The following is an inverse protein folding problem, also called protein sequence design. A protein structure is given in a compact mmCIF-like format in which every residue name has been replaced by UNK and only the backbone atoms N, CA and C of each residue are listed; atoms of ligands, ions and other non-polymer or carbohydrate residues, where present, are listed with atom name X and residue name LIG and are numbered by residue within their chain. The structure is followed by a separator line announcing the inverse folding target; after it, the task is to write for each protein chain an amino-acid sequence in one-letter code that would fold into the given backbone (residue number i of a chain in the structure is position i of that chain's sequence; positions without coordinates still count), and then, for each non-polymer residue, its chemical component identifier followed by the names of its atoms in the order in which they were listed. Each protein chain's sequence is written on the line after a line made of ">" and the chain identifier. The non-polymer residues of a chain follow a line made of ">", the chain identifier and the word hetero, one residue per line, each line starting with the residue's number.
data_IF_458522354787
#
_entry.id   IF_458522354787
#
_cell.length_a   1.000
_cell.length_b   1.000
_cell.length_c   1.000
_cell.angle_alpha   90.00
_cell.angle_beta   90.00
_cell.angle_gamma   90.00
#
_symmetry.space_group_name_H-M   'P 1'
#
loop_
_entity.id
_entity.type
_entity.pdbx_description
1 polymer ?
#
# COMPACT_ATOMS: atom_id res chain seq x y z
N UNK A 1 -48.06 83.29 19.75
CA UNK A 1 -49.26 82.06 18.97
C UNK A 1 -48.73 81.53 18.39
N UNK A 2 -47.87 79.80 18.67
CA UNK A 2 -47.04 79.28 17.89
C UNK A 2 -47.47 78.06 17.05
N UNK A 3 -47.81 77.77 15.53
CA UNK A 3 -48.66 76.51 15.49
C UNK A 3 -47.28 75.77 15.12
N UNK A 4 -47.10 74.51 15.60
CA UNK A 4 -46.37 73.38 15.19
C UNK A 4 -47.03 72.25 14.41
N UNK A 5 -46.26 71.89 13.16
CA UNK A 5 -46.72 71.73 11.98
C UNK A 5 -46.37 70.25 12.72
N UNK A 6 -46.83 69.15 12.73
CA UNK A 6 -46.37 67.60 12.64
C UNK A 6 -46.52 67.45 10.65
N UNK A 7 -44.91 66.95 10.85
CA UNK A 7 -44.59 65.94 9.28
C UNK A 7 -44.90 64.35 9.90
N UNK A 8 -45.94 63.21 9.49
CA UNK A 8 -45.91 62.47 9.42
C UNK A 8 -44.80 61.86 8.31
N UNK A 9 -44.07 60.91 8.95
CA UNK A 9 -43.15 60.23 7.37
C UNK A 9 -43.95 59.00 8.02
N UNK A 10 -44.39 58.46 6.38
CA UNK A 10 -44.22 57.14 5.81
C UNK A 10 -43.24 56.54 6.08
N UNK A 11 -42.59 55.55 6.67
CA UNK A 11 -41.51 54.78 6.53
C UNK A 11 -42.65 53.39 5.39
N UNK A 12 -42.31 53.64 4.31
CA UNK A 12 -42.34 52.57 3.15
C UNK A 12 -41.20 50.96 3.55
N UNK A 13 -41.63 50.20 4.12
CA UNK A 13 -40.89 48.79 3.88
C UNK A 13 -40.70 48.07 2.84
N UNK A 14 -39.45 48.44 2.07
CA UNK A 14 -38.97 47.85 0.89
C UNK A 14 -38.81 46.12 1.83
N UNK A 15 -39.87 45.27 1.04
CA UNK A 15 -39.02 43.88 1.70
C UNK A 15 -38.83 43.67 -0.11
N UNK A 16 -37.24 43.24 0.32
CA UNK A 16 -36.51 42.62 -0.12
C UNK A 16 -37.14 41.00 -0.64
N UNK A 17 -38.12 40.67 -1.72
CA UNK A 17 -37.39 39.54 -2.25
C UNK A 17 -36.18 38.98 -2.75
N UNK A 18 -35.04 38.24 -1.73
CA UNK A 18 -34.28 37.36 -2.84
C UNK A 18 -35.00 36.67 -4.10
N UNK A 19 -34.30 36.68 -4.46
CA UNK A 19 -34.61 35.57 -5.96
C UNK A 19 -34.71 34.06 -5.68
N UNK A 20 -35.97 33.66 -5.94
CA UNK A 20 -36.42 32.83 -5.39
C UNK A 20 -35.66 31.69 -6.38
N UNK A 21 -34.75 30.57 -6.06
CA UNK A 21 -34.33 29.75 -7.04
C UNK A 21 -34.86 29.03 -7.87
N UNK A 22 -35.30 29.27 -9.49
CA UNK A 22 -35.73 28.86 -10.03
C UNK A 22 -35.78 27.23 -9.96
N UNK A 23 -36.90 26.56 -10.62
CA UNK A 23 -36.91 25.01 -10.17
C UNK A 23 -35.49 24.64 -10.94
N UNK A 24 -35.02 23.38 -10.47
CA UNK A 24 -33.71 23.13 -10.69
C UNK A 24 -33.61 22.56 -12.34
N UNK A 25 -32.75 22.77 -12.95
CA UNK A 25 -32.69 22.94 -14.12
C UNK A 25 -32.42 20.75 -14.31
N UNK A 26 -32.47 20.76 -15.47
CA UNK A 26 -32.67 18.75 -15.79
C UNK A 26 -31.36 18.19 -15.48
N UNK A 27 -30.56 18.93 -15.62
CA UNK A 27 -28.78 18.52 -15.42
C UNK A 27 -28.53 18.32 -14.08
N UNK A 28 -29.21 19.11 -13.08
CA UNK A 28 -28.75 19.19 -11.63
C UNK A 28 -29.30 18.11 -10.73
N UNK A 29 -30.56 17.99 -11.28
CA UNK A 29 -31.38 16.81 -10.76
C UNK A 29 -31.43 15.19 -10.03
N UNK A 30 -30.37 14.56 -11.21
CA UNK A 30 -29.56 13.99 -10.60
C UNK A 30 -28.78 13.48 -9.92
N UNK A 31 -27.77 14.65 -9.77
CA UNK A 31 -26.69 15.29 -8.75
C UNK A 31 -27.23 15.38 -7.65
N UNK A 32 -28.46 15.99 -7.34
CA UNK A 32 -28.62 16.49 -6.05
C UNK A 32 -29.55 15.20 -5.59
N UNK A 33 -29.83 14.04 -6.11
CA UNK A 33 -30.42 13.32 -5.48
C UNK A 33 -29.64 12.13 -5.11
N UNK A 34 -28.40 12.17 -5.45
CA UNK A 34 -26.83 11.07 -5.01
C UNK A 34 -26.31 11.79 -4.38
N UNK A 35 -26.12 13.49 -4.22
CA UNK A 35 -25.75 14.08 -2.62
C UNK A 35 -26.58 13.98 -1.60
N UNK A 36 -28.41 14.05 -1.98
CA UNK A 36 -29.17 13.58 -0.39
C UNK A 36 -28.87 12.21 0.23
N UNK A 37 -28.44 10.75 -1.05
CA UNK A 37 -28.71 9.99 -0.73
C UNK A 37 -27.22 9.41 -0.14
N UNK A 38 -26.10 10.21 -0.63
CA UNK A 38 -25.08 10.12 0.39
C UNK A 38 -25.03 10.91 1.77
N UNK A 39 -25.43 12.24 1.84
CA UNK A 39 -25.94 12.83 3.16
C UNK A 39 -26.77 11.66 4.05
N UNK A 40 -27.55 11.21 3.36
CA UNK A 40 -28.67 9.98 4.22
C UNK A 40 -27.68 8.97 5.23
N UNK A 41 -26.66 8.76 3.96
CA UNK A 41 -25.95 7.35 4.41
C UNK A 41 -24.95 7.67 6.04
N UNK A 42 -24.16 9.16 5.27
CA UNK A 42 -23.18 9.58 6.15
C UNK A 42 -23.77 10.22 7.38
N UNK A 43 -25.17 10.63 7.39
CA UNK A 43 -26.07 11.07 8.78
C UNK A 43 -26.36 10.11 9.96
N UNK A 44 -25.91 8.60 9.36
CA UNK A 44 -26.56 7.68 10.20
C UNK A 44 -26.02 7.95 11.96
N UNK A 45 -27.65 7.69 12.54
CA UNK A 45 -27.18 8.08 13.93
C UNK A 45 -26.13 7.00 14.33
N UNK A 46 -25.69 5.53 13.88
CA UNK A 46 -25.20 4.76 14.75
C UNK A 46 -23.26 5.10 14.22
N UNK A 47 -23.06 6.23 13.00
CA UNK A 47 -21.89 6.85 13.09
C UNK A 47 -21.57 7.80 13.76
N UNK A 48 -22.51 8.58 14.43
CA UNK A 48 -23.17 9.75 15.43
C UNK A 48 -21.62 10.04 15.70
N UNK A 49 -20.46 9.28 16.26
CA UNK A 49 -19.36 9.34 17.37
C UNK A 49 -18.23 9.31 16.26
N UNK A 50 -18.15 8.37 14.98
CA UNK A 50 -17.29 8.15 14.10
C UNK A 50 -16.84 9.33 13.60
N UNK A 51 -15.70 9.55 13.10
CA UNK A 51 -15.05 10.58 11.91
C UNK A 51 -15.07 10.11 10.73
N UNK A 52 -15.87 10.57 9.58
CA UNK A 52 -16.42 10.54 8.38
C UNK A 52 -15.89 11.15 7.44
N UNK A 53 -14.92 11.07 6.29
CA UNK A 53 -14.62 11.33 5.19
C UNK A 53 -14.74 10.71 3.73
N UNK A 54 -15.35 12.00 2.99
CA UNK A 54 -15.65 11.19 1.85
C UNK A 54 -15.45 12.69 0.68
N UNK A 55 -14.84 12.03 -0.68
CA UNK A 55 -14.59 12.67 -1.51
C UNK A 55 -14.60 12.04 -2.81
N UNK A 56 -15.58 12.87 -3.66
CA UNK A 56 -15.86 12.22 -5.11
C UNK A 56 -15.98 13.15 -5.62
N UNK A 57 -15.38 12.75 -7.15
CA UNK A 57 -14.61 13.23 -8.50
C UNK A 57 -15.10 13.25 -9.88
N UNK A 58 -15.29 13.80 -10.49
CA UNK A 58 -15.20 13.65 -12.04
C UNK A 58 -13.81 14.12 -12.49
N UNK A 59 -12.99 13.34 -12.71
CA UNK A 59 -11.75 13.86 -13.14
C UNK A 59 -11.57 14.45 -14.16
N UNK A 60 -12.14 13.83 -15.41
CA UNK A 60 -12.64 14.63 -16.26
C UNK A 60 -13.18 15.57 -16.56
N UNK A 61 -14.37 16.01 -16.02
CA UNK A 61 -14.64 17.65 -15.81
C UNK A 61 -13.87 18.39 -14.97
N UNK A 62 -13.11 17.86 -13.46
CA UNK A 62 -12.91 18.48 -12.75
C UNK A 62 -14.21 18.70 -11.53
N UNK A 63 -14.84 18.38 -11.95
CA UNK A 63 -16.31 18.43 -10.95
C UNK A 63 -16.23 17.91 -9.43
N UNK A 64 -16.29 17.84 -7.98
CA UNK A 64 -16.47 17.60 -6.86
C UNK A 64 -17.94 17.32 -7.11
N UNK A 65 -18.53 15.95 -6.73
CA UNK A 65 -19.80 14.64 -6.86
C UNK A 65 -20.39 15.26 -5.21
N UNK A 66 -19.38 15.15 -4.53
CA UNK A 66 -19.64 14.82 -3.25
C UNK A 66 -18.56 15.37 -1.93
N UNK A 67 -18.87 16.34 -1.43
CA UNK A 67 -17.61 16.81 -0.87
C UNK A 67 -18.30 16.75 0.84
N UNK A 68 -17.63 15.63 1.85
CA UNK A 68 -17.72 15.59 3.12
C UNK A 68 -16.41 15.88 4.38
N UNK A 69 -15.94 16.53 5.27
CA UNK A 69 -14.63 16.56 5.90
C UNK A 69 -13.29 16.28 4.56
N UNK A 70 -13.26 16.80 3.53
CA UNK A 70 -12.42 16.34 2.52
C UNK A 70 -10.95 16.79 3.13
N UNK A 71 -10.83 17.75 3.30
CA UNK A 71 -9.31 18.48 3.89
C UNK A 71 -9.69 18.05 5.66
N UNK A 72 -10.01 16.77 6.34
CA UNK A 72 -10.02 16.46 7.13
C UNK A 72 -8.45 15.34 7.54
N UNK A 73 -7.88 15.36 8.66
CA UNK A 73 -6.85 14.16 8.92
C UNK A 73 -7.02 12.88 9.24
N UNK A 74 -7.20 11.47 8.56
CA UNK A 74 -7.76 10.18 8.67
C UNK A 74 -6.58 9.73 9.01
N UNK A 75 -6.50 8.04 10.16
CA UNK A 75 -5.64 7.25 9.71
C UNK A 75 -6.23 6.68 8.52
N UNK A 76 -5.36 6.00 7.34
CA UNK A 76 -5.77 5.56 6.34
C UNK A 76 -5.89 4.32 6.57
N UNK A 77 -5.13 3.16 7.59
CA UNK A 77 -4.94 2.14 7.60
C UNK A 77 -3.82 1.66 5.73
N UNK A 78 -4.35 0.68 5.64
CA UNK A 78 -3.96 -0.08 4.14
C UNK A 78 -3.56 0.65 3.16
N UNK A 79 -5.08 1.93 3.05
CA UNK A 79 -5.12 2.52 2.06
C UNK A 79 -3.59 3.47 2.10
N UNK A 80 -2.81 3.37 2.62
CA UNK A 80 -1.46 4.46 2.61
C UNK A 80 -0.96 3.48 1.53
N UNK A 81 -1.43 2.44 1.10
CA UNK A 81 -0.32 1.17 -0.03
C UNK A 81 -1.07 2.26 -1.20
N UNK A 82 -2.08 2.89 -1.40
CA UNK A 82 -2.13 3.96 -2.72
C UNK A 82 -1.06 5.00 -2.87
N UNK A 83 -0.43 5.21 -1.27
CA UNK A 83 0.32 6.22 -1.75
C UNK A 83 1.42 5.71 -2.36
N UNK A 84 1.88 4.55 -1.71
CA UNK A 84 3.25 3.82 -1.77
C UNK A 84 3.38 3.51 -2.95
N UNK A 85 2.29 3.07 -3.49
CA UNK A 85 2.06 1.90 -4.87
C UNK A 85 2.24 3.51 -6.31
N UNK A 86 1.52 4.59 -6.01
CA UNK A 86 1.75 5.17 -7.16
C UNK A 86 3.03 6.34 -7.07
N UNK A 87 3.61 6.20 -6.07
CA UNK A 87 4.92 6.74 -6.13
C UNK A 87 6.09 5.83 -6.64
N UNK A 88 5.88 4.80 -5.87
CA UNK A 88 7.15 3.69 -6.17
C UNK A 88 6.75 3.40 -7.84
N UNK A 89 5.63 3.89 -8.27
CA UNK A 89 5.67 3.57 -10.03
C UNK A 89 5.91 4.81 -10.53
N UNK A 90 5.56 5.84 -10.20
CA UNK A 90 6.38 7.26 -10.88
C UNK A 90 7.73 7.33 -10.56
N UNK A 91 8.72 6.72 -9.47
CA UNK A 91 9.85 6.80 -9.35
C UNK A 91 10.40 5.90 -9.45
N UNK A 92 10.03 4.77 -9.89
CA UNK A 92 11.49 3.76 -10.23
C UNK A 92 10.79 2.82 -11.48
N UNK A 93 9.37 3.01 -11.62
CA UNK A 93 8.98 2.95 -13.49
C UNK A 93 8.61 1.23 -12.94
N UNK A 94 7.42 0.71 -14.07
CA UNK A 94 6.90 -0.43 -13.89
C UNK A 94 7.59 -1.70 -13.95
N UNK A 95 8.85 -1.60 -14.44
CA UNK A 95 9.96 -2.75 -15.09
C UNK A 95 10.99 -2.95 -14.10
N UNK A 96 10.91 -1.36 -12.82
CA UNK A 96 11.76 -2.21 -11.85
C UNK A 96 12.30 -3.36 -11.26
N UNK A 97 13.10 -3.74 -11.13
CA UNK A 97 13.69 -5.37 -10.66
C UNK A 97 14.26 -5.12 -9.43
N UNK A 98 13.96 -5.51 -8.25
CA UNK A 98 14.74 -5.97 -6.93
C UNK A 98 16.08 -6.80 -7.74
N UNK A 99 17.26 -7.07 -6.79
CA UNK A 99 18.77 -7.72 -7.05
C UNK A 99 19.17 -8.45 -6.16
N UNK A 100 19.14 -9.49 -6.33
CA UNK A 100 19.99 -10.04 -4.97
C UNK A 100 21.47 -10.91 -5.60
N UNK A 101 22.40 -10.20 -5.16
CA UNK A 101 23.93 -10.69 -5.77
C UNK A 101 24.49 -11.61 -5.00
N UNK A 102 24.90 -12.48 -5.50
CA UNK A 102 25.61 -13.45 -4.76
C UNK A 102 26.91 -13.49 -5.59
N UNK A 103 27.37 -13.62 -4.83
CA UNK A 103 29.46 -13.34 -4.82
C UNK A 103 30.12 -14.55 -3.90
N UNK A 104 31.61 -14.02 -4.56
CA UNK A 104 32.95 -14.59 -3.78
C UNK A 104 33.35 -14.19 -3.11
N UNK A 105 33.80 -14.17 -1.85
CA UNK A 105 35.27 -14.11 -1.11
C UNK A 105 36.86 -14.92 -0.75
N UNK A 106 37.67 -15.45 -1.46
CA UNK A 106 38.84 -16.03 -1.63
C UNK A 106 38.73 -16.51 -3.05
N UNK A 107 39.67 -17.68 -3.21
CA UNK A 107 40.01 -18.42 -4.07
C UNK A 107 39.25 -19.37 -4.87
N UNK A 108 38.70 -19.74 -6.04
CA UNK A 108 38.32 -20.68 -6.33
C UNK A 108 39.45 -21.72 -7.15
N UNK A 109 39.37 -22.72 -6.78
CA UNK A 109 40.19 -24.16 -7.61
C UNK A 109 39.40 -24.87 -7.83
N UNK A 110 38.87 -25.14 -9.18
CA UNK A 110 37.77 -26.56 -10.12
C UNK A 110 36.59 -25.67 -9.63
N UNK A 111 35.61 -27.05 -9.01
CA UNK A 111 34.57 -26.84 -8.20
C UNK A 111 34.24 -26.34 -6.64
N UNK A 112 36.06 -25.76 -6.24
CA UNK A 112 35.96 -25.94 -4.32
C UNK A 112 36.56 -24.32 -4.80
N UNK A 113 35.24 -23.66 -3.95
CA UNK A 113 35.41 -22.26 -3.43
C UNK A 113 36.51 -22.17 -1.34
N UNK A 114 37.75 -21.78 -1.74
CA UNK A 114 38.59 -21.54 -0.39
C UNK A 114 38.03 -19.86 0.14
N UNK A 115 37.20 -20.10 0.64
CA UNK A 115 36.63 -18.68 1.16
C UNK A 115 34.58 -18.69 1.52
N UNK A 116 34.21 -17.62 1.35
CA UNK A 116 32.84 -17.16 2.02
C UNK A 116 32.48 -16.95 0.36
N UNK A 117 30.70 -17.94 0.51
CA UNK A 117 29.56 -17.45 -0.51
C UNK A 117 29.44 -16.22 0.22
N UNK A 118 29.15 -15.01 -0.56
CA UNK A 118 28.83 -13.59 -0.11
C UNK A 118 27.22 -13.53 -0.73
N UNK A 119 25.96 -12.72 0.24
CA UNK A 119 24.92 -12.56 -0.68
C UNK A 119 24.26 -11.12 -0.14
N UNK A 120 24.01 -10.89 -1.69
CA UNK A 120 23.97 -9.05 -0.65
C UNK A 120 22.37 -8.77 -1.88
N UNK A 121 21.83 -8.34 -0.92
CA UNK A 121 20.35 -8.24 -1.18
C UNK A 121 20.08 -6.66 -1.28
N UNK A 122 18.59 -6.37 -1.63
CA UNK A 122 18.28 -4.98 -2.03
C UNK A 122 16.95 -5.02 -1.81
N UNK A 123 16.41 -5.63 -0.93
CA UNK A 123 15.06 -5.67 -0.34
C UNK A 123 13.95 -6.59 -1.57
N UNK A 124 14.52 -7.66 -2.11
CA UNK A 124 13.23 -8.56 -2.97
C UNK A 124 12.69 -8.90 -2.13
N UNK A 125 11.26 -8.63 -2.51
CA UNK A 125 9.75 -8.85 -1.65
C UNK A 125 9.32 -10.44 -2.37
N UNK A 126 9.75 -10.72 -3.86
CA UNK A 126 9.49 -11.63 -4.54
C UNK A 126 9.98 -13.06 -3.75
N UNK A 127 10.94 -13.58 -2.93
CA UNK A 127 11.39 -14.89 -2.49
C UNK A 127 10.28 -14.94 -1.49
N UNK A 128 8.72 -15.64 -1.91
CA UNK A 128 7.73 -15.79 -0.92
C UNK A 128 7.18 -16.99 -1.82
N UNK A 129 6.38 -17.40 -1.13
CA UNK A 129 5.01 -18.55 -1.31
C UNK A 129 4.34 -17.73 -2.87
N UNK A 130 4.02 -16.93 -2.37
CA UNK A 130 3.08 -16.09 -3.46
C UNK A 130 3.60 -15.85 -5.22
N UNK A 131 4.98 -15.59 -5.17
CA UNK A 131 5.22 -15.50 -6.09
C UNK A 131 5.81 -16.90 -6.91
N UNK A 132 6.26 -17.85 -6.17
CA UNK A 132 7.04 -19.00 -6.93
C UNK A 132 6.68 -20.22 -6.73
N UNK A 133 5.27 -20.39 -6.27
CA UNK A 133 4.22 -21.48 -5.70
C UNK A 133 5.18 -22.00 -4.42
N UNK A 134 6.28 -21.50 -3.98
CA UNK A 134 7.16 -21.76 -2.66
C UNK A 134 8.29 -20.95 -2.41
N UNK A 135 8.19 -20.34 -1.53
CA UNK A 135 9.76 -19.43 -1.29
C UNK A 135 10.94 -20.41 -1.45
N UNK A 136 10.76 -22.11 -0.71
CA UNK A 136 11.99 -22.83 -1.48
C UNK A 136 12.52 -22.98 -2.45
N UNK A 137 11.41 -23.03 -3.80
CA UNK A 137 11.72 -23.15 -4.96
C UNK A 137 12.46 -21.98 -5.05
N UNK A 138 12.41 -20.08 -4.79
CA UNK A 138 13.19 -19.50 -5.43
C UNK A 138 14.27 -19.64 -4.68
N UNK A 139 14.86 -20.18 -3.51
CA UNK A 139 15.93 -20.69 -3.32
C UNK A 139 16.89 -21.39 -3.62
N UNK A 140 15.76 -22.88 -4.02
CA UNK A 140 16.65 -23.97 -5.32
C UNK A 140 16.91 -23.57 -6.39
N UNK A 141 16.04 -22.33 -7.05
CA UNK A 141 17.08 -21.96 -8.39
C UNK A 141 18.01 -20.77 -7.93
N UNK A 142 18.02 -20.13 -7.07
CA UNK A 142 19.43 -19.66 -6.82
C UNK A 142 20.67 -20.62 -6.29
N UNK A 143 20.47 -21.42 -5.91
CA UNK A 143 21.21 -22.78 -5.33
C UNK A 143 21.97 -23.30 -6.93
N UNK A 144 20.29 -23.59 -7.53
CA UNK A 144 21.17 -24.40 -8.94
C UNK A 144 21.77 -23.49 -9.80
N UNK A 145 21.88 -21.61 -10.02
CA UNK A 145 22.60 -20.81 -10.17
C UNK A 145 23.89 -21.33 -9.96
N UNK A 146 24.41 -21.42 -8.65
CA UNK A 146 25.48 -21.52 -8.01
C UNK A 146 26.03 -22.61 -7.96
N UNK A 147 25.41 -23.91 -8.66
CA UNK A 147 25.81 -24.59 -8.72
C UNK A 147 26.18 -24.72 -10.45
N UNK A 148 25.49 -24.50 -11.03
CA UNK A 148 25.58 -24.87 -12.40
C UNK A 148 26.85 -23.77 -13.12
N UNK A 149 27.12 -22.68 -12.53
CA UNK A 149 28.49 -21.77 -12.07
C UNK A 149 29.57 -22.61 -11.86
N UNK A 150 29.66 -23.69 -11.43
CA UNK A 150 30.55 -24.69 -10.99
C UNK A 150 31.11 -24.79 -9.76
N UNK A 151 30.77 -24.02 -8.66
CA UNK A 151 30.63 -24.39 -7.12
C UNK A 151 29.91 -25.54 -6.82
N UNK A 152 30.97 -26.54 -6.23
CA UNK A 152 30.34 -28.12 -5.34
C UNK A 152 30.85 -27.97 -3.56
N UNK A 153 31.25 -27.25 -3.51
CA UNK A 153 31.74 -26.89 -2.19
C UNK A 153 32.51 -25.35 -1.74
N UNK A 154 32.38 -25.04 -0.54
CA UNK A 154 32.51 -23.61 0.07
C UNK A 154 32.74 -23.80 1.17
N UNK A 155 34.46 -23.78 1.38
CA UNK A 155 34.80 -23.85 2.86
C UNK A 155 35.12 -23.06 3.81
N UNK A 156 34.42 -21.71 3.52
CA UNK A 156 34.12 -20.91 4.53
C UNK A 156 32.62 -20.74 4.80
N UNK A 157 31.95 -19.83 5.29
CA UNK A 157 30.51 -19.23 5.86
C UNK A 157 29.51 -18.94 4.45
N UNK A 158 28.19 -19.15 4.60
CA UNK A 158 27.09 -18.04 3.75
C UNK A 158 27.08 -17.21 4.66
N UNK A 159 27.51 -15.85 3.97
CA UNK A 159 27.70 -14.46 4.18
C UNK A 159 26.50 -13.40 4.03
N UNK A 160 25.28 -13.02 4.66
CA UNK A 160 25.37 -11.70 4.51
C UNK A 160 26.13 -10.51 4.08
N UNK A 161 26.38 -9.89 3.06
CA UNK A 161 26.91 -8.51 2.87
C UNK A 161 25.86 -7.59 2.55
N UNK A 162 26.42 -6.13 2.89
CA UNK A 162 26.15 -5.11 2.60
C UNK A 162 25.11 -4.48 3.76
N UNK A 163 24.14 -3.59 3.65
CA UNK A 163 23.12 -2.69 4.38
C UNK A 163 22.24 -1.66 3.62
N UNK A 164 21.68 -2.50 2.92
CA UNK A 164 20.50 -1.58 1.84
C UNK A 164 19.31 -0.86 2.83
N UNK A 165 19.03 -1.55 3.83
CA UNK A 165 18.05 -0.73 4.86
C UNK A 165 18.87 -0.51 6.23
N UNK A 166 19.49 0.14 6.65
CA UNK A 166 20.59 0.28 7.73
C UNK A 166 19.08 1.14 9.19
N UNK A 167 18.20 1.11 9.17
CA UNK A 167 16.87 1.48 10.19
C UNK A 167 16.09 0.34 10.65
N UNK A 168 15.59 0.08 11.44
CA UNK A 168 14.61 -0.98 11.88
C UNK A 168 14.03 -1.63 11.11
N UNK A 169 14.07 -2.70 11.44
CA UNK A 169 13.11 -4.00 10.24
C UNK A 169 11.52 -3.86 11.23
N UNK A 170 11.41 -3.03 11.93
CA UNK A 170 9.86 -2.42 11.48
C UNK A 170 9.56 -1.75 11.86
N UNK A 171 8.45 -1.16 11.29
CA UNK A 171 7.80 0.53 11.04
C UNK A 171 7.29 0.89 12.05
N UNK A 172 7.81 2.07 12.28
CA UNK A 172 7.53 3.06 13.32
C UNK A 172 6.20 3.23 13.78
N UNK A 173 5.89 3.11 15.21
CA UNK A 173 4.25 3.36 15.64
C UNK A 173 3.63 1.98 15.39
N UNK A 174 3.94 0.82 15.15
CA UNK A 174 3.71 -0.40 14.43
C UNK A 174 2.83 -0.79 16.50
N UNK A 175 2.19 -1.24 16.82
CA UNK A 175 1.80 -1.93 17.92
C UNK A 175 2.28 -2.92 18.15
N UNK A 176 2.80 -3.53 19.80
CA UNK A 176 3.59 -4.89 19.91
C UNK A 176 3.29 -6.11 19.64
N UNK A 177 1.48 -6.05 19.96
CA UNK A 177 1.43 -7.46 19.52
C UNK A 177 0.56 -8.04 17.92
N UNK A 178 1.01 -6.64 16.77
CA UNK A 178 1.09 -7.25 15.42
C UNK A 178 2.12 -7.46 15.22
N UNK A 179 3.35 -7.63 16.04
CA UNK A 179 5.21 -8.22 15.37
C UNK A 179 5.23 -9.84 15.67
N UNK A 180 3.84 -10.28 15.99
CA UNK A 180 3.84 -11.60 16.29
C UNK A 180 3.47 -12.26 15.35
N UNK A 181 2.53 -11.64 14.39
CA UNK A 181 1.64 -12.03 13.00
C UNK A 181 2.35 -11.48 11.70
N UNK A 182 1.84 -11.88 10.91
CA UNK A 182 1.89 -11.45 9.05
C UNK A 182 2.08 -10.03 9.45
N UNK A 183 0.99 -9.50 9.63
CA UNK A 183 0.79 -8.06 9.53
C UNK A 183 1.99 -7.20 10.03
N UNK A 184 2.94 -7.41 11.19
CA UNK A 184 3.89 -6.72 11.32
C UNK A 184 5.29 -7.92 11.46
N UNK A 185 5.16 -8.28 10.30
CA UNK A 185 6.63 -9.61 10.06
C UNK A 185 7.42 -8.11 9.60
N UNK A 186 8.74 -8.66 10.25
CA UNK A 186 10.00 -7.40 9.84
C UNK A 186 10.16 -7.18 8.32
N UNK A 187 10.76 -6.54 8.25
CA UNK A 187 11.38 -6.10 6.64
C UNK A 187 12.90 -6.03 7.02
N UNK A 188 13.67 -6.55 5.74
CA UNK A 188 15.29 -6.57 5.59
C UNK A 188 15.29 -6.52 4.29
N UNK A 189 16.94 -5.98 3.96
CA UNK A 189 17.31 -6.43 2.76
C UNK A 189 17.48 -7.53 2.41
N UNK A 190 17.29 -8.63 3.02
CA UNK A 190 17.24 -10.24 2.50
C UNK A 190 15.98 -10.45 3.59
N UNK A 191 14.58 -10.69 2.57
CA UNK A 191 13.57 -11.20 3.11
C UNK A 191 13.34 -12.06 2.52
N UNK A 192 12.58 -13.69 3.45
CA UNK A 192 12.26 -14.50 3.09
C UNK A 192 10.70 -15.26 3.51
N UNK A 193 9.95 -15.41 2.41
CA UNK A 193 8.77 -15.90 3.16
C UNK A 193 7.70 -14.94 3.72
N UNK A 194 8.25 -13.41 3.58
CA UNK A 194 7.44 -12.28 3.88
C UNK A 194 7.91 -11.75 5.46
N UNK A 195 9.06 -12.36 6.00
CA UNK A 195 9.31 -12.25 7.42
C UNK A 195 8.97 -13.37 8.17
N UNK A 196 8.38 -14.41 7.74
CA UNK A 196 8.02 -15.69 8.35
C UNK A 196 8.11 -16.68 8.15
N UNK A 197 8.52 -17.53 9.17
CA UNK A 197 8.97 -18.79 9.65
C UNK A 197 8.38 -19.89 10.16
N UNK A 198 8.31 -21.10 9.73
CA UNK A 198 7.98 -22.15 10.20
C UNK A 198 8.41 -22.46 11.75
N UNK A 199 7.71 -23.40 13.23
CA UNK A 199 8.17 -23.39 14.03
C UNK A 199 7.18 -24.54 14.45
N UNK A 200 8.03 -25.95 15.00
CA UNK A 200 6.82 -26.92 15.50
C UNK A 200 6.43 -25.97 17.05
N UNK A 201 5.16 -26.63 17.22
CA UNK A 201 4.64 -25.87 18.34
C UNK A 201 3.73 -27.47 18.72
N UNK A 202 2.70 -27.33 19.95
CA UNK A 202 1.82 -28.39 20.26
C UNK A 202 0.81 -27.80 20.63
N UNK A 203 -0.24 -27.93 19.88
CA UNK A 203 -1.68 -27.85 20.18
C UNK A 203 -2.66 -28.29 20.77
N UNK A 204 -3.09 -28.11 21.53
CA UNK A 204 -3.98 -29.13 22.32
C UNK A 204 -3.82 -30.50 22.66
N UNK A 205 -2.39 -30.82 22.88
CA UNK A 205 -1.60 -32.10 23.25
C UNK A 205 -1.67 -32.74 21.45
N UNK A 206 -1.31 -31.57 20.11
CA UNK A 206 -0.94 -32.42 18.93
C UNK A 206 0.29 -31.35 18.51
N UNK A 207 1.19 -32.19 17.74
CA UNK A 207 2.11 -31.74 16.69
C UNK A 207 1.84 -31.03 15.74
N UNK A 208 2.42 -29.81 15.66
CA UNK A 208 2.06 -28.98 14.23
C UNK A 208 3.21 -27.69 14.24
N UNK A 209 2.92 -27.90 13.35
CA UNK A 209 3.76 -26.40 12.64
C UNK A 209 3.18 -25.39 12.17
N UNK A 210 3.25 -24.19 12.88
CA UNK A 210 2.71 -22.94 13.14
C UNK A 210 3.94 -21.63 12.28
N UNK A 211 3.27 -20.67 11.40
CA UNK A 211 3.74 -19.77 10.77
C UNK A 211 3.90 -18.43 12.01
N UNK A 212 5.17 -18.30 12.20
CA UNK A 212 5.65 -17.27 13.07
C UNK A 212 6.92 -16.17 12.76
N UNK A 213 6.46 -14.75 12.96
CA UNK A 213 7.52 -13.80 12.63
C UNK A 213 8.62 -13.94 12.93
N UNK A 214 9.65 -14.02 12.03
CA UNK A 214 10.68 -14.12 12.38
C UNK A 214 11.43 -12.83 13.03
N UNK A 215 12.39 -12.61 13.90
CA UNK A 215 13.47 -11.85 14.28
C UNK A 215 14.93 -11.14 13.88
N UNK A 216 15.13 -12.43 12.92
CA UNK A 216 16.50 -11.81 12.04
C UNK A 216 16.30 -12.21 10.58
N UNK A 217 15.82 -11.45 10.08
CA UNK A 217 15.16 -11.87 8.60
C UNK A 217 16.27 -11.73 7.97
N UNK A 218 17.41 -11.69 7.57
CA UNK A 218 18.66 -11.73 6.98
C UNK A 218 19.43 -13.40 7.77
N UNK A 219 19.16 -13.91 8.89
CA UNK A 219 19.84 -15.01 9.22
C UNK A 219 18.22 -16.30 8.85
N UNK A 220 17.27 -15.84 8.66
CA UNK A 220 16.04 -16.55 7.93
C UNK A 220 16.30 -16.96 6.49
N UNK A 221 16.33 -15.90 6.02
CA UNK A 221 17.21 -15.72 4.33
C UNK A 221 18.01 -17.05 4.09
N UNK A 222 19.47 -16.91 4.82
CA UNK A 222 20.60 -17.49 4.93
C UNK A 222 20.02 -18.77 4.98
N UNK A 223 19.31 -19.21 5.78
CA UNK A 223 19.59 -20.66 6.44
C UNK A 223 17.99 -21.01 5.28
N UNK A 224 17.41 -20.67 4.57
CA UNK A 224 16.84 -20.98 3.86
C UNK A 224 17.45 -21.56 2.64
N UNK A 225 18.59 -20.53 2.11
CA UNK A 225 19.44 -20.64 0.88
C UNK A 225 20.49 -21.79 1.53
N UNK A 226 21.04 -22.02 2.63
CA UNK A 226 21.92 -22.69 3.18
C UNK A 226 21.35 -24.52 2.91
N UNK A 227 19.99 -24.45 3.30
CA UNK A 227 19.31 -25.87 3.33
C UNK A 227 18.69 -26.10 1.42
N UNK A 228 18.35 -24.61 1.07
CA UNK A 228 19.02 -25.07 -0.70
C UNK A 228 20.01 -25.29 -1.46
N UNK A 229 21.23 -25.55 -1.00
CA UNK A 229 22.10 -25.64 -1.60
C UNK A 229 22.78 -26.73 -1.23
N UNK A 230 22.44 -27.71 0.43
CA UNK A 230 22.89 -28.52 0.49
C UNK A 230 21.50 -29.93 -0.04
N UNK A 231 20.25 -29.35 -0.74
CA UNK A 231 19.40 -30.15 -1.44
C UNK A 231 20.23 -30.18 -3.08
N UNK A 232 20.95 -29.31 -3.13
CA UNK A 232 21.49 -29.13 -4.57
C UNK A 232 22.16 -30.04 -4.81
N UNK A 233 23.00 -30.36 -3.30
CA UNK A 233 25.08 -31.15 -3.58
C UNK A 233 25.69 -29.77 -3.68
N UNK A 234 25.76 -28.77 -3.00
CA UNK A 234 26.68 -27.73 -2.41
C UNK A 234 26.73 -27.57 -1.34
N UNK A 235 28.02 -28.04 -0.86
CA UNK A 235 28.63 -27.94 0.66
C UNK A 235 29.28 -26.94 1.03
N UNK A 236 28.51 -26.20 1.99
CA UNK A 236 29.30 -25.09 2.83
C UNK A 236 29.38 -25.45 4.20
N UNK A 237 30.57 -25.29 4.50
CA UNK A 237 31.35 -25.88 5.71
C UNK A 237 31.18 -25.02 7.16
N UNK A 238 31.29 -23.53 6.77
CA UNK A 238 31.34 -22.65 7.71
C UNK A 238 29.41 -22.03 7.73
N UNK A 239 29.84 -21.55 8.96
CA UNK A 239 28.21 -21.15 9.73
C UNK A 239 27.68 -19.58 8.70
N UNK A 240 26.73 -19.67 8.78
CA UNK A 240 26.03 -18.49 8.56
C UNK A 240 26.16 -17.53 9.31
N UNK A 241 26.86 -16.33 8.66
CA UNK A 241 27.17 -15.08 9.11
C UNK A 241 26.59 -13.78 8.47
N UNK A 242 26.29 -12.66 9.43
CA UNK A 242 25.42 -11.19 9.68
C UNK A 242 26.68 -10.38 8.97
N UNK A 243 27.40 -9.72 7.99
CA UNK A 243 28.23 -8.92 8.16
C UNK A 243 27.85 -7.72 7.53
N UNK A 244 26.51 -6.72 8.22
CA UNK A 244 26.16 -6.02 7.92
C UNK A 244 26.68 -4.68 7.42
N UNK A 245 27.77 -4.02 8.25
CA UNK A 245 28.19 -2.85 8.25
C UNK A 245 29.56 -3.08 7.80
N UNK A 246 30.22 -4.35 7.34
CA UNK A 246 31.70 -4.09 7.37
C UNK A 246 31.94 -5.09 6.23
N UNK A 247 31.26 -5.21 5.06
CA UNK A 247 31.71 -5.46 3.39
C UNK A 247 32.14 -4.43 3.38
N UNK A 248 33.19 -4.21 4.00
CA UNK A 248 34.96 -3.27 3.02
C UNK A 248 35.58 -4.08 2.07
N UNK A 249 35.61 -5.40 2.01
CA UNK A 249 36.08 -6.18 1.35
C UNK A 249 35.60 -6.55 -0.28
N UNK A 250 35.93 -6.55 -1.36
CA UNK A 250 35.59 -7.13 -2.66
C UNK A 250 35.31 -7.94 -2.55
N UNK A 251 34.72 -8.72 -3.58
CA UNK A 251 34.22 -10.00 -3.66
C UNK A 251 33.54 -9.97 -5.07
N UNK A 252 33.78 -10.78 -5.90
CA UNK A 252 33.64 -11.46 -6.98
C UNK A 252 32.23 -12.04 -7.45
N UNK A 253 31.44 -11.44 -8.42
CA UNK A 253 30.04 -11.22 -8.62
C UNK A 253 30.14 -12.54 -9.80
N UNK A 254 29.28 -13.48 -8.96
CA UNK A 254 29.08 -15.17 -9.22
C UNK A 254 27.65 -15.20 -10.44
N UNK A 255 26.79 -14.59 -9.43
CA UNK A 255 25.39 -14.76 -10.21
C UNK A 255 24.82 -13.60 -9.58
N UNK A 256 23.51 -12.85 -10.29
CA UNK A 256 22.51 -11.80 -9.97
C UNK A 256 21.37 -12.50 -10.03
N UNK A 257 20.77 -12.71 -9.16
CA UNK A 257 19.34 -12.90 -9.03
C UNK A 257 18.23 -11.91 -9.17
N UNK A 258 17.15 -11.88 -10.38
CA UNK A 258 16.68 -10.80 -10.19
C UNK A 258 15.07 -11.10 -10.12
N UNK A 259 14.05 -10.45 -9.06
CA UNK A 259 12.89 -10.04 -9.14
C UNK A 259 11.70 -10.50 -10.55
N UNK A 260 10.63 -10.52 -10.38
CA UNK A 260 9.94 -10.18 -11.72
C UNK A 260 9.69 -8.51 -11.32
N UNK A 261 9.16 -7.88 -12.61
CA UNK A 261 9.26 -6.30 -12.46
C UNK A 261 8.27 -5.66 -11.82
N UNK A 262 8.21 -4.44 -11.24
CA UNK A 262 7.36 -3.95 -10.33
C UNK A 262 5.96 -4.30 -10.34
N UNK A 263 5.36 -4.06 -12.01
CA UNK A 263 3.99 -4.42 -12.63
C UNK A 263 3.31 -5.57 -11.96
N UNK A 264 4.08 -6.45 -11.30
CA UNK A 264 3.94 -7.86 -11.25
C UNK A 264 3.33 -8.14 -9.94
N UNK A 265 4.83 -7.33 -8.92
CA UNK A 265 4.70 -6.91 -7.41
C UNK A 265 3.74 -6.45 -7.10
N UNK A 266 3.27 -5.35 -7.38
CA UNK A 266 1.83 -4.26 -7.57
C UNK A 266 0.35 -5.32 -6.79
N UNK A 267 0.37 -6.12 -8.00
CA UNK A 267 -0.89 -7.15 -8.03
C UNK A 267 -0.80 -7.76 -6.37
N UNK A 268 0.67 -8.58 -6.18
CA UNK A 268 0.63 -9.01 -5.03
C UNK A 268 0.66 -7.70 -3.57
N UNK A 269 0.86 -7.07 -3.90
CA UNK A 269 1.02 -5.96 -2.80
C UNK A 269 -0.42 -5.48 -2.68
N UNK A 270 -0.82 -5.21 -3.41
CA UNK A 270 -2.55 -3.97 -3.62
C UNK A 270 -3.18 -5.35 -3.30
N UNK A 271 -3.72 -6.60 -4.14
CA UNK A 271 -5.11 -6.93 -3.60
C UNK A 271 -5.20 -8.12 -2.28
N UNK A 272 -4.30 -8.57 -2.08
CA UNK A 272 -4.10 -8.99 -0.91
C UNK A 272 -3.83 -8.29 0.20
N UNK A 273 -3.48 -7.60 0.37
CA UNK A 273 -2.94 -5.99 1.19
C UNK A 273 -1.55 -6.29 1.93
N UNK A 274 -0.53 -7.11 0.94
CA UNK A 274 0.74 -7.31 2.08
C UNK A 274 1.47 -6.52 2.38
N UNK A 275 1.92 -6.63 3.79
CA UNK A 275 2.28 -5.17 4.29
C UNK A 275 3.79 -4.93 3.73
N UNK A 276 4.27 -6.37 4.06
CA UNK A 276 5.89 -5.93 3.85
C UNK A 276 6.23 -5.59 2.47
N UNK A 277 5.81 -5.42 1.16
CA UNK A 277 5.96 -5.04 0.37
C UNK A 277 6.10 -3.49 0.37
N UNK A 278 5.04 -3.22 0.97
CA UNK A 278 4.48 -1.54 1.50
C UNK A 278 5.74 -0.71 2.00
N UNK A 279 6.37 -1.88 2.87
CA UNK A 279 7.97 -1.28 3.56
C UNK A 279 8.68 -1.25 2.61
N UNK A 280 9.26 -2.49 1.91
CA UNK A 280 10.00 -2.72 1.27
C UNK A 280 10.13 -1.30 0.36
N UNK A 281 8.94 -1.48 -0.53
CA UNK A 281 8.92 -0.01 -1.51
C UNK A 281 9.24 1.24 -1.00
N UNK A 282 8.73 1.45 0.15
CA UNK A 282 9.21 2.58 0.88
C UNK A 282 10.50 2.94 1.03
N UNK A 283 11.44 2.02 1.58
CA UNK A 283 12.83 2.00 2.14
C UNK A 283 13.33 2.06 0.71
N UNK A 284 13.07 0.93 -0.52
CA UNK A 284 14.00 1.14 -1.74
C UNK A 284 13.76 2.58 -2.47
N UNK A 285 12.18 3.48 -2.55
CA UNK A 285 12.39 4.72 -3.15
C UNK A 285 13.30 5.66 -2.47
N UNK A 286 13.43 5.67 -1.18
CA UNK A 286 14.22 6.14 -0.13
C UNK A 286 15.96 6.03 -1.09
N UNK A 287 16.41 4.82 -1.09
CA UNK A 287 17.70 4.40 -0.96
C UNK A 287 17.80 4.65 -2.68
N UNK A 288 16.93 4.89 -3.94
CA UNK A 288 17.23 4.76 -5.30
C UNK A 288 17.11 6.33 -5.49
N UNK A 289 16.09 7.06 -4.52
CA UNK A 289 16.17 8.79 -4.49
C UNK A 289 17.51 9.17 -4.08
N UNK A 290 17.35 8.71 -3.04
CA UNK A 290 18.64 9.84 -2.03
C UNK A 290 19.79 8.76 -1.73
N UNK A 291 20.25 7.84 -1.74
CA UNK A 291 21.36 7.27 -1.28
C UNK A 291 21.02 5.89 -0.16
N UNK A 292 20.16 6.75 0.94
CA UNK A 292 19.59 5.80 1.65
C UNK A 292 18.20 5.15 2.09
N UNK A 293 18.39 3.77 2.20
CA UNK A 293 17.28 3.09 2.59
C UNK A 293 16.75 2.77 3.55
N UNK A 294 16.26 4.53 4.69
CA UNK A 294 15.45 4.00 5.67
C UNK A 294 14.35 4.81 4.98
N UNK A 295 13.65 4.56 6.34
CA UNK A 295 11.70 4.45 6.41
C UNK A 295 11.67 6.08 6.14
N UNK A 296 12.59 6.91 7.16
CA UNK A 296 12.16 8.36 6.76
C UNK A 296 12.56 8.55 5.11
N UNK A 297 13.62 8.26 5.21
CA UNK A 297 14.31 8.86 3.39
C UNK A 297 13.05 8.30 2.82
N UNK A 298 12.38 7.46 2.77
CA UNK A 298 11.31 7.05 1.61
C UNK A 298 9.83 7.99 1.50
N UNK A 299 9.58 8.12 3.29
CA UNK A 299 8.60 8.89 3.68
C UNK A 299 8.78 10.44 3.05
N UNK A 300 10.14 11.11 3.11
CA UNK A 300 10.34 12.24 2.23
C UNK A 300 10.36 12.66 1.15
N UNK A 301 10.21 11.01 -0.07
CA UNK A 301 10.35 10.94 -1.11
C UNK A 301 8.76 10.83 -1.52
N UNK A 302 7.74 10.05 -1.17
CA UNK A 302 6.51 9.60 -1.16
C UNK A 302 6.00 11.45 -0.68
N UNK A 303 6.33 11.94 0.34
CA UNK A 303 5.96 13.10 0.43
C UNK A 303 6.10 14.18 -0.43
N UNK A 304 7.38 14.18 -1.05
CA UNK A 304 7.61 15.71 -1.64
C UNK A 304 6.88 15.10 -3.15
N UNK A 305 6.33 13.76 -3.41
CA UNK A 305 5.98 13.53 -4.89
C UNK A 305 4.58 14.13 -4.63
N UNK A 306 3.85 13.58 -3.37
CA UNK A 306 2.33 13.85 -3.42
C UNK A 306 2.23 15.37 -3.77
N UNK A 307 3.13 16.84 -2.95
CA UNK A 307 3.26 18.08 -3.08
C UNK A 307 3.68 18.25 -4.59
N UNK A 308 4.07 17.96 -5.35
CA UNK A 308 4.27 18.30 -6.79
C UNK A 308 3.27 17.39 -7.50
N UNK A 309 2.44 16.62 -7.33
CA UNK A 309 0.71 16.37 -7.57
C UNK A 309 -0.36 17.27 -7.36
N UNK A 310 0.00 18.24 -6.18
CA UNK A 310 -1.28 19.56 -5.49
C UNK A 310 -1.64 18.75 -4.66
N UNK A 311 -1.23 17.83 -3.65
CA UNK A 311 -1.14 17.63 -2.37
C UNK A 311 -0.73 19.02 -1.11
N UNK A 312 -1.78 19.08 -0.63
CA UNK A 312 -1.55 20.27 0.54
C UNK A 312 -0.81 19.76 2.04
N UNK A 313 0.57 20.35 2.28
CA UNK A 313 1.38 20.07 3.16
C UNK A 313 0.74 19.62 4.51
N UNK A 314 -0.40 19.94 4.62
CA UNK A 314 -1.46 19.80 6.18
C UNK A 314 -2.34 18.68 5.59
N UNK A 315 -2.50 18.08 4.73
CA UNK A 315 -3.06 16.94 4.28
C UNK A 315 -2.61 15.59 4.39
N UNK A 316 -1.31 15.25 4.78
CA UNK A 316 -0.62 14.05 5.28
C UNK A 316 0.64 14.19 5.57
N UNK A 317 0.64 12.87 6.24
CA UNK A 317 1.66 12.54 7.19
C UNK A 317 1.97 10.93 6.85
N UNK A 318 3.79 10.29 6.82
CA UNK A 318 3.53 9.44 6.25
C UNK A 318 4.83 8.81 7.28
N UNK A 319 4.78 7.59 7.99
CA UNK A 319 5.59 6.75 8.57
C UNK A 319 6.00 5.73 8.43
N UNK A 320 4.85 4.96 7.89
CA UNK A 320 4.94 3.54 7.15
C UNK A 320 4.35 3.52 5.35
N UNK A 321 4.99 2.15 4.84
CA UNK A 321 4.77 1.81 3.81
C UNK A 321 3.82 1.30 3.39
N UNK A 322 2.82 0.59 4.64
CA UNK A 322 1.81 -0.36 4.40
C UNK A 322 0.67 0.28 5.11
N UNK A 323 0.72 1.32 6.04
CA UNK A 323 -0.41 1.87 6.54
C UNK A 323 -0.89 1.01 8.39
N UNK A 324 0.07 0.20 8.35
CA UNK A 324 -0.11 -0.19 9.57
C UNK A 324 0.06 0.34 10.62
N UNK A 325 1.66 1.71 10.73
CA UNK A 325 1.42 2.60 11.52
C UNK A 325 0.42 3.44 11.91
N UNK A 326 -0.52 3.65 12.59
CA UNK A 326 -1.88 5.17 13.27
C UNK A 326 -1.31 6.06 13.39
N UNK A 327 0.39 6.32 13.21
CA UNK A 327 0.76 7.76 12.88
C UNK A 327 0.60 8.27 11.50
N UNK A 328 0.21 7.26 10.23
CA UNK A 328 -0.26 7.65 9.26
C UNK A 328 -1.27 9.01 9.22
N UNK A 329 -1.37 9.88 8.65
CA UNK A 329 -2.77 10.52 8.58
C UNK A 329 -2.74 10.76 7.11
N UNK A 330 -3.63 10.91 6.13
CA UNK A 330 -3.88 11.65 5.20
C UNK A 330 -5.39 12.26 5.27
N UNK A 331 -5.49 13.01 4.35
CA UNK A 331 -6.93 13.45 3.86
C UNK A 331 -7.72 13.07 2.82
N UNK A 332 -9.16 12.82 2.77
CA UNK A 332 -9.82 12.24 1.65
C UNK A 332 -9.56 13.23 0.11
N UNK A 333 -9.16 14.15 0.19
CA UNK A 333 -8.60 15.36 -0.74
C UNK A 333 -7.21 14.71 -1.44
N UNK A 334 -6.07 14.67 -0.38
CA UNK A 334 -4.66 13.81 -0.23
C UNK A 334 -5.18 12.16 -1.37
N UNK A 335 -5.98 11.31 -1.02
CA UNK A 335 -6.16 9.95 -1.96
C UNK A 335 -6.75 10.18 -3.41
N UNK A 336 -7.72 11.73 -3.41
CA UNK A 336 -8.12 12.02 -4.40
C UNK A 336 -7.28 12.22 -5.16
N UNK A 337 -6.16 13.31 -4.59
CA UNK A 337 -5.39 14.12 -5.59
C UNK A 337 -4.36 13.00 -6.12
N UNK A 338 -3.94 12.32 -5.64
CA UNK A 338 -3.11 10.60 -5.90
C UNK A 338 -3.50 9.79 -6.57
N UNK A 339 -5.05 9.49 -6.59
CA UNK A 339 -5.79 8.94 -7.91
C UNK A 339 -5.52 9.31 -9.41
N UNK A 340 -5.87 11.01 -9.21
CA UNK A 340 -6.59 11.51 -10.22
C UNK A 340 -4.84 11.86 -11.12
N UNK A 341 -3.92 11.95 -10.28
CA UNK A 341 -2.34 11.69 -10.68
C UNK A 341 -1.61 10.69 -11.35
N UNK A 342 -2.26 9.91 -10.55
CA UNK A 342 -2.09 8.30 -11.44
C UNK A 342 -2.34 8.20 -13.18
N UNK A 343 -3.62 9.11 -13.51
CA UNK A 343 -4.11 8.62 -14.47
C UNK A 343 -3.52 9.75 -15.77
N UNK A 344 -2.79 10.33 -15.05
CA UNK A 344 -1.85 11.58 -16.25
C UNK A 344 -1.01 10.66 -17.14
N UNK A 345 -0.42 9.87 -16.20
CA UNK A 345 0.01 8.48 -17.62
C UNK A 345 -0.55 7.46 -17.55
N UNK A 346 -0.65 7.43 -19.15
CA UNK A 346 -1.77 6.02 -19.21
C UNK A 346 -0.75 4.33 -18.88
N UNK A 347 0.38 4.28 -19.32
CA UNK A 347 1.29 3.52 -18.89
C UNK A 347 1.34 2.88 -17.56
N UNK A 348 1.30 3.77 -16.68
CA UNK A 348 1.72 3.69 -14.77
C UNK A 348 0.53 3.81 -14.69
N UNK A 349 -0.92 4.39 -15.29
CA UNK A 349 -2.27 4.01 -15.08
C UNK A 349 -2.77 2.85 -15.17
N UNK A 350 -2.38 2.38 -16.21
CA UNK A 350 -2.70 0.82 -16.70
C UNK A 350 -2.17 -0.32 -15.63
N UNK A 351 -1.32 0.02 -14.99
CA UNK A 351 -0.60 -1.25 -14.10
C UNK A 351 -0.72 -0.92 -12.81
N UNK A 352 -1.24 0.27 -12.10
CA UNK A 352 -1.24 0.87 -10.78
C UNK A 352 -3.12 0.35 -10.92
N UNK A 353 -4.11 0.58 -11.55
CA UNK A 353 -5.65 0.44 -11.98
C UNK A 353 -5.60 -1.22 -11.81
N UNK A 354 -5.00 -2.34 -12.77
CA UNK A 354 -4.92 -3.22 -12.33
C UNK A 354 -4.33 -3.77 -11.05
N UNK A 355 -3.83 -3.61 -10.72
CA UNK A 355 -3.08 -3.75 -9.21
C UNK A 355 -4.47 -3.63 -8.11
N UNK A 356 -4.94 -2.88 -8.81
CA UNK A 356 -6.51 -2.59 -7.05
C UNK A 356 -7.56 -3.67 -7.04
N UNK A 357 -7.43 -4.14 -5.98
CA UNK A 357 -8.55 -5.39 -5.93
C UNK A 357 -9.93 -5.11 -6.58
N UNK A 358 -10.67 -5.55 -7.16
CA UNK A 358 -11.92 -5.38 -7.98
C UNK A 358 -13.75 -5.82 -7.08
N UNK A 359 -14.15 -5.25 -7.06
CA UNK A 359 -15.27 -5.21 -6.49
C UNK A 359 -16.20 -7.03 -7.31
N UNK A 360 -16.33 -7.22 -5.99
CA UNK A 360 -17.07 -9.17 -6.29
C UNK A 360 -16.21 -10.04 -7.03
N UNK A 361 -15.35 -9.37 -7.66
CA UNK A 361 -13.83 -10.45 -8.38
C UNK A 361 -12.98 -11.07 -7.76
N UNK A 362 -11.91 -10.25 -6.77
CA UNK A 362 -10.66 -10.56 -6.36
C UNK A 362 -10.46 -9.69 -4.99
N UNK A 363 -9.01 -9.68 -4.93
CA UNK A 363 -8.77 -9.32 -3.44
C UNK A 363 -9.47 -9.13 -2.27
N UNK A 364 -9.09 -8.07 -1.56
CA UNK A 364 -10.09 -8.04 -0.23
C UNK A 364 -11.34 -7.58 -0.67
N UNK A 365 -11.72 -6.92 -1.86
CA UNK A 365 -13.18 -6.94 -1.71
C UNK A 365 -14.29 -7.84 -2.87
N UNK A 366 -13.03 -9.10 -2.95
CA UNK A 366 -13.57 -10.49 -3.80
C UNK A 366 -15.69 -10.47 -3.49
N UNK A 367 -15.50 -10.48 -2.28
CA UNK A 367 -17.32 -10.50 -1.64
C UNK A 367 -17.95 -9.30 -1.03
N UNK A 368 -17.34 -8.21 -1.80
CA UNK A 368 -18.04 -6.93 -1.50
C UNK A 368 -19.50 -7.00 -2.79
N UNK A 369 -19.94 -5.91 -2.99
CA UNK A 369 -20.81 -5.57 -4.32
C UNK A 369 -21.30 -6.52 -5.36
N UNK A 370 -21.55 -7.63 -4.40
CA UNK A 370 -21.96 -9.13 -5.73
C UNK A 370 -23.23 -8.43 -5.99
N UNK A 371 -23.63 -8.70 -7.44
CA UNK A 371 -25.27 -8.72 -7.89
C UNK A 371 -25.33 -7.51 -8.02
N UNK A 372 -24.26 -6.38 -7.93
CA UNK A 372 -24.76 -4.54 -8.16
C UNK A 372 -24.12 -4.01 -9.70
N UNK A 373 -24.40 -2.86 -9.77
CA UNK A 373 -23.62 -2.05 -11.30
C UNK A 373 -22.02 -1.90 -10.46
N UNK A 374 -21.59 -2.20 -9.60
CA UNK A 374 -20.53 -1.93 -9.39
C UNK A 374 -19.73 -3.28 -9.23
N UNK A 375 -20.22 -4.35 -9.02
CA UNK A 375 -19.47 -5.90 -9.27
C UNK A 375 -18.51 -6.11 -10.63
N UNK A 376 -17.51 -5.84 -10.53
CA UNK A 376 -16.43 -5.87 -11.99
C UNK A 376 -16.18 -4.92 -12.56
N UNK A 377 -16.59 -3.52 -11.68
CA UNK A 377 -16.52 -2.52 -12.18
C UNK A 377 -15.77 -1.53 -11.38
N UNK A 378 -16.17 -1.51 -10.07
CA UNK A 378 -15.85 -0.57 -8.47
C UNK A 378 -14.22 -1.51 -8.77
N UNK A 379 -13.12 -0.38 -8.80
CA UNK A 379 -11.32 -0.96 -8.04
C UNK A 379 -11.15 -0.03 -7.34
N UNK A 380 -10.93 -0.60 -5.77
CA UNK A 380 -10.06 -0.21 -4.96
C UNK A 380 -9.73 -0.95 -4.31
N UNK A 381 -8.70 0.13 -2.92
CA UNK A 381 -7.98 -0.31 -1.64
C UNK A 381 -8.73 -0.24 -0.95
N UNK A 382 -8.54 -1.08 0.05
CA UNK A 382 -9.59 -1.05 1.24
C UNK A 382 -8.65 -0.96 2.56
N UNK A 383 -8.74 0.22 3.77
CA UNK A 383 -7.96 -0.25 5.11
C UNK A 383 -9.06 -0.58 5.72
N UNK A 384 -8.48 -1.45 6.98
CA UNK A 384 -8.64 -1.87 7.71
C UNK A 384 -7.33 -1.82 9.22
N UNK A 385 -7.82 -1.38 10.02
CA UNK A 385 -6.93 -1.59 11.63
C UNK A 385 -8.17 -1.61 12.39
N UNK A 386 -8.02 -1.37 13.61
CA UNK A 386 -8.96 -1.47 14.71
C UNK A 386 -9.42 0.32 14.66
N UNK A 387 -10.83 0.35 14.61
CA UNK A 387 -11.64 1.28 15.04
C UNK A 387 -10.81 2.16 13.06
N UNK A 388 -10.44 1.80 12.42
CA UNK A 388 -10.60 2.39 11.03
C UNK A 388 -11.05 1.56 10.10
N UNK A 389 -11.26 2.31 8.98
CA UNK A 389 -12.13 1.54 8.05
C UNK A 389 -12.32 2.65 6.20
N UNK A 390 -11.57 1.97 5.67
CA UNK A 390 -10.90 2.88 4.51
C UNK A 390 -11.15 2.42 2.91
N UNK A 391 -11.76 3.19 2.07
CA UNK A 391 -12.10 2.69 0.56
C UNK A 391 -11.37 3.62 -0.25
N UNK A 392 -10.76 3.94 -1.12
CA UNK A 392 -10.72 4.37 -2.34
C UNK A 392 -10.27 3.59 -3.37
N UNK A 393 -10.66 4.57 -4.61
CA UNK A 393 -10.49 3.78 -6.09
C UNK A 393 -11.22 4.76 -7.07
N UNK A 394 -11.56 3.83 -8.17
CA UNK A 394 -12.41 4.03 -9.13
C UNK A 394 -13.65 3.44 -9.25
N UNK A 395 -14.75 4.13 -9.85
CA UNK A 395 -15.78 3.37 -10.65
C UNK A 395 -16.06 3.82 -12.05
N UNK A 396 -16.62 3.16 -12.56
CA UNK A 396 -17.13 3.62 -13.77
C UNK A 396 -19.10 3.99 -13.17
N UNK A 397 -19.55 4.77 -13.67
CA UNK A 397 -20.52 5.07 -13.87
C UNK A 397 -21.95 4.40 -14.94
N UNK A 398 -22.95 4.83 -14.65
CA UNK A 398 -24.04 4.30 -15.53
C UNK A 398 -23.80 4.97 -16.95
N UNK A 399 -22.94 5.81 -16.94
CA UNK A 399 -23.05 6.57 -18.26
C UNK A 399 -21.64 6.71 -18.35
N UNK A 400 -21.30 5.34 -18.53
CA UNK A 400 -19.32 5.83 -18.56
C UNK A 400 -18.50 6.17 -18.39
N UNK A 401 -18.58 7.61 -17.42
CA UNK A 401 -17.41 8.58 -16.67
C UNK A 401 -17.15 7.66 -15.77
N UNK A 402 -15.77 7.69 -15.75
CA UNK A 402 -14.57 7.22 -14.54
C UNK A 402 -14.52 8.18 -13.37
N UNK A 403 -15.17 8.06 -12.44
CA UNK A 403 -15.34 8.83 -11.30
C UNK A 403 -14.27 8.12 -10.13
N UNK A 404 -13.35 9.02 -9.16
CA UNK A 404 -12.43 8.86 -7.89
C UNK A 404 -13.23 9.24 -6.95
N UNK A 405 -12.69 8.10 -6.17
CA UNK A 405 -13.25 8.61 -4.66
C UNK A 405 -12.93 7.88 -3.92
N UNK A 406 -12.58 8.81 -2.53
CA UNK A 406 -11.87 7.93 -1.00
C UNK A 406 -13.10 8.37 -0.02
N UNK A 407 -13.24 7.44 0.81
CA UNK A 407 -14.09 6.70 1.68
C UNK A 407 -13.55 6.78 2.97
N UNK A 408 -13.05 7.17 3.79
CA UNK A 408 -12.24 7.31 5.49
C UNK A 408 -12.87 7.55 6.67
N UNK A 409 -13.41 6.35 7.09
CA UNK A 409 -13.84 6.30 8.66
C UNK A 409 -12.96 6.08 9.63
N UNK A 410 -12.67 6.79 10.73
CA UNK A 410 -12.36 6.46 11.96
C UNK A 410 -12.98 6.72 13.23
N UNK A 411 -12.20 6.06 14.29
CA UNK A 411 -13.28 6.08 15.45
C UNK A 411 -14.76 5.73 15.73
N UNK A 412 -15.14 4.76 15.16
CA UNK A 412 -16.49 4.48 15.39
C UNK A 412 -16.23 3.36 15.99
N UNK A 413 -17.10 2.95 16.60
CA UNK A 413 -17.73 2.03 18.09
C UNK A 413 -19.00 0.64 17.55
N UNK A 414 -19.33 0.93 16.44
CA UNK A 414 -20.62 -0.32 15.38
C UNK A 414 -19.15 -1.46 14.81
N UNK A 415 -19.86 -2.53 14.94
CA UNK A 415 -19.15 -3.42 13.98
C UNK A 415 -18.82 -3.12 12.86
N UNK A 416 -17.05 -3.04 12.31
CA UNK A 416 -17.11 -3.28 11.09
C UNK A 416 -17.52 -3.06 9.77
N UNK A 417 -18.74 -4.26 9.95
CA UNK A 417 -19.68 -4.58 9.15
C UNK A 417 -20.48 -3.24 8.72
N UNK A 418 -20.70 -2.64 9.53
CA UNK A 418 -22.10 -1.30 8.97
C UNK A 418 -20.95 -0.22 8.47
N UNK A 419 -19.63 0.08 8.74
CA UNK A 419 -18.65 0.88 7.73
C UNK A 419 -18.82 0.11 6.60
N UNK A 420 -18.55 -1.07 6.36
CA UNK A 420 -18.11 -1.52 5.27
C UNK A 420 -19.41 -1.36 4.63
N UNK A 421 -20.71 -1.73 4.66
CA UNK A 421 -22.08 -1.51 3.84
C UNK A 421 -22.28 0.13 3.80
N UNK A 422 -21.69 1.17 4.44
CA UNK A 422 -21.83 2.42 4.39
C UNK A 422 -21.05 2.47 2.89
N UNK A 423 -20.14 1.94 3.10
CA UNK A 423 -19.24 2.54 1.65
C UNK A 423 -19.64 1.54 0.33
N UNK A 424 -19.96 -0.12 0.79
CA UNK A 424 -20.82 -0.91 -0.51
C UNK A 424 -21.58 0.35 -1.19
N UNK A 425 -22.68 0.64 -0.24
CA UNK A 425 -23.68 1.35 -0.63
C UNK A 425 -23.50 2.58 -1.21
N UNK A 426 -22.24 3.52 -1.00
CA UNK A 426 -22.17 4.70 -1.51
C UNK A 426 -21.18 4.08 -3.55
N UNK A 427 -20.52 3.33 -2.94
CA UNK A 427 -19.80 2.75 -4.20
C UNK A 427 -21.05 2.13 -5.47
N UNK A 428 -22.04 1.55 -5.11
CA UNK A 428 -23.37 1.02 -5.58
C UNK A 428 -24.26 2.34 -5.86
N UNK A 429 -24.07 3.29 -5.37
CA UNK A 429 -24.59 4.59 -5.36
C UNK A 429 -23.99 5.05 -7.22
N UNK A 430 -22.31 5.03 -6.83
CA UNK A 430 -21.62 5.68 -7.88
C UNK A 430 -21.87 4.75 -8.96
N UNK A 431 -21.69 3.50 -9.21
CA UNK A 431 -21.87 2.90 -10.10
C UNK A 431 -23.41 2.85 -10.83
N UNK A 432 -24.29 3.12 -10.53
CA UNK A 432 -25.47 3.56 -10.91
C UNK A 432 -25.54 4.77 -11.51
N UNK A 433 -25.07 5.66 -10.98
CA UNK A 433 -25.14 7.37 -11.04
C UNK A 433 -24.81 7.73 -12.93
N UNK A 434 -25.99 8.24 -13.18
CA UNK A 434 -26.35 8.48 -14.27
C UNK A 434 -26.06 10.06 -14.72
N UNK A 435 -24.83 10.38 -14.86
CA UNK A 435 -24.20 12.10 -15.03
C UNK A 435 -25.68 12.98 -15.97
N UNK A 436 -25.00 14.32 -15.63
CA UNK A 436 -25.77 14.49 -16.32
C UNK A 436 -25.32 14.74 -17.64
N UNK A 437 -26.65 13.99 -18.83
CA UNK A 437 -26.96 14.27 -20.33
C UNK A 437 -26.32 15.71 -20.82
#
# INVERSE_FOLDING_TARGET
>A
MNWRVFASTISILLAACGPAGGPPTPERAPLEALRRSIDSLVANPRLANAQVGVLIVNPATGDTLYSHNAGKLFMPASNQKVLTAAVALAQLGPDYRFTTVIGTRGTRKDSVLTGDLIVVGTGDPTISDRFHGSAATAMEAIADSIRARGITRVTGALVQGGNAFPDSIYGYGWEWDDLTGSSGAPVDELLYNEGMVQRPATIEGRDTTIRVATRTPGYAYLSALYLALTRRRVAVEGLVRLEIDTLAAPYDTVYTFQSPPLREILKHFMKPSQNQIGEVLLKTVGREKTGVGVADSGAAVVTRQLYEWGVDSSGVIVYDGSGLSRHNLVSPETMVKTLVAMMRDSTTFAVFHDALPIAGVDGTIRNRMTGTAAENNLRAKTGTIEFVRSLSGYVSTATDDLLVFAFLTNHFTVPVSEVTRLQDAIGVLLANYRGSQ
#
